data_IF_993919356846
#
_entry.id   IF_993919356846
#
_cell.length_a   1.000
_cell.length_b   1.000
_cell.length_c   1.000
_cell.angle_alpha   90.00
_cell.angle_beta   90.00
_cell.angle_gamma   90.00
#
_symmetry.space_group_name_H-M   'P 1'
#
loop_
_entity.id
_entity.type
_entity.pdbx_description
1 polymer ?
#
# COMPACT_ATOMS: atom_id res chain seq x y z
N UNK A 1 2.13 -15.46 -2.73
CA UNK A 1 3.48 -14.84 -3.37
C UNK A 1 4.02 -14.08 -4.98
N UNK A 2 3.81 -12.59 -4.87
CA UNK A 2 4.05 -11.99 -5.71
C UNK A 2 4.69 -11.19 -5.68
N UNK A 3 5.98 -10.67 -6.29
CA UNK A 3 7.00 -9.78 -6.40
C UNK A 3 6.59 -8.96 -7.51
N UNK A 4 6.66 -7.57 -7.34
CA UNK A 4 6.36 -6.61 -8.08
C UNK A 4 7.56 -5.95 -8.40
N UNK A 5 8.65 -5.91 -9.40
CA UNK A 5 9.48 -4.96 -9.36
C UNK A 5 9.99 -4.56 -10.64
N UNK A 6 10.78 -3.59 -10.52
CA UNK A 6 11.70 -3.52 -11.83
C UNK A 6 10.57 -2.49 -12.89
N UNK A 7 9.78 -1.66 -12.92
CA UNK A 7 8.51 -1.24 -13.82
C UNK A 7 7.67 -2.07 -13.56
N UNK A 8 7.05 -3.02 -13.13
CA UNK A 8 6.05 -4.11 -13.46
C UNK A 8 4.76 -3.55 -12.58
N UNK A 9 3.57 -3.74 -12.72
CA UNK A 9 2.57 -3.88 -12.17
C UNK A 9 1.59 -4.92 -11.86
N UNK A 10 0.82 -4.40 -10.38
CA UNK A 10 -0.11 -5.35 -10.39
C UNK A 10 -1.77 -4.75 -10.09
N UNK A 11 -2.54 -5.55 -10.64
CA UNK A 11 -4.04 -3.93 -10.86
C UNK A 11 -4.56 -5.61 -9.73
N UNK A 12 -5.12 -5.10 -8.99
CA UNK A 12 -6.02 -6.13 -7.46
C UNK A 12 -7.64 -5.68 -7.79
N UNK A 13 -8.29 -6.42 -8.52
CA UNK A 13 -9.92 -5.65 -7.97
C UNK A 13 -10.99 -6.76 -8.45
N UNK A 14 -12.11 -6.25 -8.31
CA UNK A 14 -13.14 -7.15 -8.30
C UNK A 14 -13.44 -8.20 -7.98
N UNK A 15 -13.39 -7.79 -6.41
CA UNK A 15 -12.75 -9.19 -5.43
C UNK A 15 -11.59 -10.19 -5.46
N UNK A 16 -10.67 -9.44 -6.09
CA UNK A 16 -9.03 -10.34 -6.47
C UNK A 16 -8.61 -10.11 -5.28
N UNK A 17 -7.47 -10.91 -4.90
CA UNK A 17 -6.24 -11.07 -3.68
C UNK A 17 -5.28 -10.70 -4.14
N UNK A 18 -4.23 -10.63 -3.25
CA UNK A 18 -3.14 -10.91 -3.55
C UNK A 18 -2.67 -11.00 -1.63
N UNK A 19 -1.64 -12.45 -1.65
CA UNK A 19 -1.43 -12.66 -0.46
C UNK A 19 0.35 -12.51 -0.44
N UNK A 20 1.32 -11.71 0.54
CA UNK A 20 2.84 -11.72 0.52
C UNK A 20 3.21 -11.41 -0.92
N UNK A 21 2.48 -10.43 -1.17
CA UNK A 21 3.15 -9.64 -1.90
C UNK A 21 4.30 -8.52 -1.83
N UNK A 22 5.38 -7.84 -2.70
CA UNK A 22 6.62 -7.66 -2.77
C UNK A 22 6.16 -6.37 -3.53
N UNK A 23 6.20 -5.29 -3.47
CA UNK A 23 6.32 -4.15 -4.50
C UNK A 23 8.16 -3.10 -4.13
N UNK A 24 8.77 -3.12 -5.42
CA UNK A 24 9.91 -2.26 -4.99
C UNK A 24 9.71 -2.35 -6.33
N UNK A 25 11.77 -1.30 -6.18
CA UNK A 25 11.96 -1.10 -7.34
C UNK A 25 11.44 -0.10 -8.50
N UNK A 26 10.19 0.35 -8.05
CA UNK A 26 9.39 1.24 -9.40
C UNK A 26 8.29 0.23 -9.37
N UNK A 27 8.34 -0.43 -8.76
CA UNK A 27 6.89 -1.43 -9.16
C UNK A 27 5.52 -0.96 -8.74
N UNK A 28 4.35 -1.53 -8.82
CA UNK A 28 3.56 -0.73 -8.71
C UNK A 28 2.12 -2.03 -8.14
N UNK A 29 1.39 -1.40 -7.11
CA UNK A 29 0.12 -2.45 -6.94
C UNK A 29 -0.58 -1.46 -6.82
N UNK A 30 -1.84 -2.01 -7.66
CA UNK A 30 -3.14 -0.86 -7.71
C UNK A 30 -4.55 -1.99 -6.86
N UNK A 31 -4.92 -1.69 -5.94
CA UNK A 31 -6.10 -1.99 -5.21
C UNK A 31 -7.28 -1.27 -5.25
N UNK A 32 -8.27 -2.05 -6.15
CA UNK A 32 -9.56 -1.47 -6.10
C UNK A 32 -10.75 -2.37 -6.48
N UNK A 33 -12.11 -1.81 -6.45
CA UNK A 33 -13.05 -2.74 -6.45
C UNK A 33 -13.61 -3.49 -5.61
N UNK A 34 -13.06 -3.69 -4.17
CA UNK A 34 -13.25 -4.81 -3.49
C UNK A 34 -11.71 -5.32 -3.61
N UNK A 35 -10.91 -5.57 -4.16
CA UNK A 35 -9.97 -6.21 -3.93
C UNK A 35 -9.01 -5.75 -2.74
N UNK A 36 -8.33 -7.07 -2.52
CA UNK A 36 -7.97 -7.18 -0.79
C UNK A 36 -6.33 -7.47 -1.43
N UNK A 37 -5.30 -6.85 -0.09
CA UNK A 37 -3.81 -7.27 -0.42
C UNK A 37 -3.76 -7.61 1.10
N UNK A 38 -2.85 -8.75 1.34
CA UNK A 38 -2.12 -8.90 2.71
C UNK A 38 -0.85 -9.03 2.78
N UNK A 39 -0.01 -9.02 3.68
CA UNK A 39 1.55 -8.89 3.91
C UNK A 39 2.17 -8.65 2.76
N UNK A 40 1.47 -7.52 2.58
CA UNK A 40 2.26 -6.47 1.34
C UNK A 40 3.82 -6.14 2.12
N UNK A 41 4.69 -6.04 1.12
CA UNK A 41 6.13 -4.88 1.44
C UNK A 41 6.54 -4.15 0.40
N UNK A 42 6.76 -2.91 0.31
CA UNK A 42 6.63 -1.77 -0.53
C UNK A 42 7.71 -1.13 0.13
N UNK A 43 8.88 -1.09 -0.58
CA UNK A 43 10.03 -0.37 -0.56
C UNK A 43 10.79 0.16 -1.93
N UNK A 44 11.64 0.36 -1.72
CA UNK A 44 12.80 1.04 -2.94
C UNK A 44 12.32 1.55 -4.22
N UNK A 45 11.43 2.95 -3.62
CA UNK A 45 10.49 3.03 -4.79
C UNK A 45 8.92 2.20 -5.21
N UNK A 46 8.96 1.63 -4.55
CA UNK A 46 7.46 0.73 -4.98
C UNK A 46 6.03 1.98 -4.59
N UNK A 47 5.10 1.31 -5.24
CA UNK A 47 4.14 2.19 -4.95
C UNK A 47 3.31 0.91 -4.81
N UNK A 48 1.72 1.71 -3.99
CA UNK A 48 0.41 1.06 -3.55
C UNK A 48 -0.27 1.77 -3.80
N UNK A 49 -1.26 1.79 -4.07
CA UNK A 49 -2.46 2.92 -4.75
C UNK A 49 -3.72 1.73 -4.15
N UNK A 50 -4.65 2.12 -3.08
CA UNK A 50 -5.92 1.83 -2.50
C UNK A 50 -6.71 1.96 -2.84
N UNK A 51 -8.16 1.76 -3.49
CA UNK A 51 -8.96 2.91 -3.71
C UNK A 51 -10.33 1.67 -3.93
N UNK A 52 -11.74 2.81 -4.36
CA UNK A 52 -13.01 1.88 -4.39
C UNK A 52 -13.28 0.85 -4.14
N UNK A 53 -12.98 0.79 -2.32
CA UNK A 53 -13.47 -0.38 -1.59
C UNK A 53 -12.26 -0.90 -1.15
N UNK A 54 -11.18 -1.01 -2.12
CA UNK A 54 -9.97 -1.80 -1.64
C UNK A 54 -9.25 -1.81 -0.71
N UNK A 55 -8.35 -2.92 -0.52
CA UNK A 55 -8.04 -3.37 1.46
C UNK A 55 -6.80 -3.48 1.37
N UNK A 56 -6.16 -3.48 2.48
CA UNK A 56 -4.62 -3.61 2.35
C UNK A 56 -4.80 -4.26 4.21
N UNK A 57 -4.28 -5.06 4.33
CA UNK A 57 -3.99 -5.81 5.90
C UNK A 57 -2.34 -5.93 5.98
N UNK A 58 -1.84 -5.59 7.05
CA UNK A 58 -0.20 -5.84 7.16
C UNK A 58 1.04 -5.23 6.07
N UNK A 59 0.46 -4.24 5.99
CA UNK A 59 1.60 -3.79 4.75
C UNK A 59 2.27 -3.10 5.41
N UNK A 60 3.79 -3.51 4.72
CA UNK A 60 4.91 -2.25 5.53
C UNK A 60 5.67 -1.66 4.51
N UNK A 61 6.07 -0.36 4.78
CA UNK A 61 6.05 0.48 3.74
C UNK A 61 7.61 1.37 4.17
N UNK A 62 8.68 1.16 3.26
CA UNK A 62 9.82 1.36 3.82
C UNK A 62 10.94 1.90 2.60
N UNK A 63 11.60 2.29 3.36
CA UNK A 63 13.05 3.15 2.24
C UNK A 63 12.39 3.65 0.76
N UNK A 64 12.26 5.07 0.84
CA UNK A 64 11.22 5.36 -0.52
C UNK A 64 9.97 5.11 -0.54
N UNK A 65 8.89 3.91 -0.16
CA UNK A 65 7.93 3.23 -0.32
C UNK A 65 6.95 3.69 -0.71
N UNK A 66 5.70 3.56 -1.44
CA UNK A 66 4.90 4.76 -1.13
C UNK A 66 3.38 4.11 -1.12
N UNK A 67 2.55 4.50 -0.25
CA UNK A 67 1.04 3.69 0.08
C UNK A 67 0.40 5.06 -0.13
N UNK A 68 -0.85 4.94 -1.18
CA UNK A 68 -1.93 6.08 -1.52
C UNK A 68 -3.46 5.21 -1.06
N UNK A 69 -4.31 5.67 -0.39
CA UNK A 69 -5.42 5.49 0.49
C UNK A 69 -6.35 6.35 0.19
N UNK A 70 -7.25 6.15 -0.80
CA UNK A 70 -8.10 6.91 -1.27
C UNK A 70 -9.79 6.52 -2.02
N UNK A 71 -10.62 7.33 -1.73
CA UNK A 71 -12.07 6.74 -2.64
C UNK A 71 -12.59 5.37 -1.81
N UNK A 72 -12.65 5.37 -0.47
CA UNK A 72 -13.27 4.26 0.14
C UNK A 72 -12.25 2.59 0.13
N UNK A 73 -11.07 3.36 -0.18
CA UNK A 73 -10.32 2.17 0.61
C UNK A 73 -9.63 2.44 1.94
N UNK A 74 -9.00 1.15 1.77
CA UNK A 74 -8.25 0.80 3.28
C UNK A 74 -7.36 0.43 3.40
N UNK A 75 -6.55 0.79 4.62
CA UNK A 75 -5.27 0.55 5.27
C UNK A 75 -5.46 0.08 6.74
N UNK A 76 -4.96 -1.09 7.43
CA UNK A 76 -4.78 -1.82 8.54
C UNK A 76 -3.57 -2.58 8.83
N UNK A 77 -3.21 -1.88 10.12
CA UNK A 77 -1.54 -2.75 10.32
C UNK A 77 -0.61 -2.15 9.59
N UNK A 78 -0.37 -1.00 8.77
CA UNK A 78 0.39 -1.11 8.12
C UNK A 78 1.77 -0.48 8.85
N UNK A 79 2.55 -0.85 8.83
CA UNK A 79 4.17 -0.29 9.18
C UNK A 79 4.70 0.60 8.26
N UNK A 80 5.41 2.15 8.70
CA UNK A 80 5.82 3.00 8.20
C UNK A 80 7.22 3.02 8.60
N UNK A 81 8.34 2.76 7.93
CA UNK A 81 9.71 3.20 8.22
C UNK A 81 10.57 4.15 7.40
N UNK A 82 11.51 4.45 7.68
CA UNK A 82 12.58 5.16 7.39
C UNK A 82 12.23 5.52 6.02
N UNK A 83 12.15 6.77 5.64
CA UNK A 83 11.74 7.23 4.07
C UNK A 83 10.09 6.39 3.42
N UNK A 84 9.55 6.06 4.03
CA UNK A 84 8.10 5.44 3.41
C UNK A 84 6.96 5.95 3.94
N UNK A 85 6.24 6.40 2.73
CA UNK A 85 5.03 7.72 2.75
C UNK A 85 3.58 6.59 3.31
N UNK A 86 2.88 7.33 3.85
CA UNK A 86 1.44 6.80 3.51
C UNK A 86 0.93 8.67 3.59
N UNK A 87 -0.14 8.02 2.20
CA UNK A 87 -1.04 9.46 1.67
C UNK A 87 -2.67 8.67 2.25
N UNK A 88 -3.65 9.10 2.59
CA UNK A 88 -4.80 9.05 2.85
C UNK A 88 -5.86 10.26 2.44
N UNK A 89 -6.51 9.95 1.48
CA UNK A 89 -7.29 11.08 0.73
C UNK A 89 -8.78 10.97 1.23
N UNK A 90 -9.50 11.53 0.40
CA UNK A 90 -11.08 11.53 0.42
C UNK A 90 -11.33 10.30 0.47
N UNK A 91 -11.82 9.84 1.65
CA UNK A 91 -13.02 8.72 1.61
C UNK A 91 -11.72 7.64 2.10
N UNK A 92 -10.56 7.74 1.74
CA UNK A 92 -9.81 6.62 2.17
C UNK A 92 -10.13 6.62 3.82
N UNK A 93 -9.32 5.38 4.47
CA UNK A 93 -8.97 5.14 5.80
C UNK A 93 -8.12 4.44 5.95
N UNK A 94 -6.93 4.59 7.16
CA UNK A 94 -5.95 3.94 8.15
C UNK A 94 -6.45 3.93 9.16
N UNK A 95 -5.98 2.42 9.58
CA UNK A 95 -5.63 1.92 11.11
C UNK A 95 -4.38 1.89 11.60
N UNK A 96 -4.41 1.65 12.86
CA UNK A 96 -3.14 0.80 13.37
C UNK A 96 -2.16 1.03 12.81
N UNK A 97 -1.69 2.29 12.38
CA UNK A 97 -0.79 2.84 11.31
C UNK A 97 0.59 3.15 12.82
N UNK A 98 2.08 2.40 12.35
CA UNK A 98 2.84 2.28 12.79
C UNK A 98 4.31 3.11 12.35
N UNK A 99 4.53 4.09 12.80
CA UNK A 99 5.36 5.04 11.95
C UNK A 99 6.15 5.48 12.78
N UNK A 100 7.90 4.95 12.03
CA UNK A 100 9.14 5.10 12.59
C UNK A 100 10.03 6.54 12.22
N UNK A 101 10.91 6.67 13.05
CA UNK A 101 11.53 7.84 12.37
C UNK A 101 12.18 8.15 10.71
N UNK A 102 11.72 9.35 10.26
CA UNK A 102 11.89 9.50 9.02
C UNK A 102 10.51 8.90 7.63
N UNK A 103 9.65 8.10 8.59
CA UNK A 103 8.54 7.73 7.80
C UNK A 103 7.20 9.13 7.88
N UNK A 104 6.56 9.29 6.80
CA UNK A 104 5.93 9.96 6.89
C UNK A 104 4.22 9.57 6.11
N UNK A 105 3.02 9.96 7.55
CA UNK A 105 1.77 9.93 6.39
C UNK A 105 1.52 11.69 6.62
N UNK A 106 0.43 11.03 5.09
CA UNK A 106 -0.02 13.13 4.83
C UNK A 106 -1.72 12.41 4.81
N UNK A 107 -2.46 13.27 5.51
CA UNK A 107 -3.69 12.55 5.69
C UNK A 107 -4.63 14.42 4.95
N UNK A 108 -5.35 14.02 4.59
CA UNK A 108 -6.27 14.83 3.60
C UNK A 108 -7.62 15.15 4.64
#
# INVERSE_FOLDING_TARGET
>A
NTVISSGGSQVINDGGSAVSAAVSSGGFQIISSGGKASNTVISSGGAQVINDGGSVISAAVSSGGFQIVSSGGKASNTVISSGGVVSVTSGGSATNINQSSGAAIVVD
#
